data_IF_504312094277
#
_entry.id   IF_504312094277
#
_cell.length_a   1.000
_cell.length_b   1.000
_cell.length_c   1.000
_cell.angle_alpha   90.00
_cell.angle_beta   90.00
_cell.angle_gamma   90.00
#
_symmetry.space_group_name_H-M   'P 1'
#
loop_
_entity.id
_entity.type
_entity.pdbx_description
1 polymer ?
#
# COMPACT_ATOMS: atom_id res chain seq x y z
N UNK A 1 53.20 59.52 -18.29
CA UNK A 1 52.76 59.01 -19.89
C UNK A 1 53.18 57.44 -19.42
N UNK A 2 52.27 56.58 -18.37
CA UNK A 2 52.48 54.71 -19.10
C UNK A 2 54.02 54.19 -19.99
N UNK A 3 54.63 53.24 -19.80
CA UNK A 3 54.43 52.07 -19.73
C UNK A 3 54.83 51.22 -18.77
N UNK A 4 54.21 50.14 -18.08
CA UNK A 4 54.39 49.19 -16.61
C UNK A 4 55.35 48.12 -18.08
N UNK A 5 56.84 48.04 -17.62
CA UNK A 5 57.05 46.52 -17.40
C UNK A 5 58.22 46.83 -16.37
N UNK A 6 57.92 46.97 -15.12
CA UNK A 6 58.92 46.43 -14.10
C UNK A 6 60.26 44.82 -14.55
N UNK A 7 60.72 45.10 -15.30
CA UNK A 7 61.86 44.17 -15.27
C UNK A 7 62.72 44.06 -13.94
N UNK A 8 62.04 43.19 -13.44
CA UNK A 8 62.78 42.37 -12.40
C UNK A 8 64.39 42.16 -12.11
N UNK A 9 65.21 42.75 -11.82
CA UNK A 9 66.69 42.15 -11.85
C UNK A 9 66.99 41.28 -11.33
N UNK A 10 67.71 40.71 -12.09
CA UNK A 10 68.50 39.14 -11.42
C UNK A 10 69.91 39.78 -10.62
N UNK A 11 69.41 39.64 -9.14
CA UNK A 11 70.42 39.85 -8.14
C UNK A 11 71.51 38.63 -8.07
N UNK A 12 72.36 38.48 -8.58
CA UNK A 12 73.46 37.78 -8.95
C UNK A 12 73.27 36.57 -7.26
N UNK A 13 73.70 35.56 -7.58
CA UNK A 13 73.96 34.69 -6.18
C UNK A 13 75.12 35.29 -5.48
N UNK A 14 75.17 35.10 -4.01
CA UNK A 14 76.40 34.31 -3.23
C UNK A 14 76.65 32.93 -4.06
N UNK A 15 78.35 32.83 -4.63
CA UNK A 15 78.33 31.52 -4.89
C UNK A 15 78.84 31.14 -3.45
N UNK A 16 78.29 30.38 -3.00
CA UNK A 16 79.01 29.18 -2.01
C UNK A 16 79.37 28.27 -2.27
N UNK A 17 80.41 27.63 -2.84
CA UNK A 17 80.69 25.94 -3.01
C UNK A 17 80.36 25.28 -2.24
N UNK A 18 78.98 23.88 -2.33
CA UNK A 18 78.79 23.06 -1.19
C UNK A 18 77.91 22.41 -2.39
N UNK A 19 78.44 21.73 -3.00
CA UNK A 19 77.82 20.33 -3.85
C UNK A 19 76.88 20.38 -4.21
N UNK A 20 76.94 20.01 -5.43
CA UNK A 20 75.34 19.38 -6.05
C UNK A 20 74.53 18.25 -5.44
N UNK A 21 75.31 17.73 -4.74
CA UNK A 21 74.45 17.40 -3.82
C UNK A 21 73.30 18.32 -2.61
N UNK A 22 74.01 19.21 -2.30
CA UNK A 22 72.69 20.23 -1.25
C UNK A 22 71.51 20.75 -1.88
N UNK A 23 72.10 21.02 -3.26
CA UNK A 23 70.37 21.56 -4.07
C UNK A 23 70.04 20.53 -4.56
N UNK A 24 70.29 19.10 -4.97
CA UNK A 24 69.54 18.08 -5.10
C UNK A 24 69.33 17.45 -4.18
N UNK A 25 69.85 17.72 -2.49
CA UNK A 25 69.15 17.24 -0.97
C UNK A 25 68.01 18.45 -0.62
N UNK A 26 67.72 19.68 -1.30
CA UNK A 26 67.19 20.35 -1.16
C UNK A 26 65.66 20.35 -1.63
N UNK A 27 66.06 20.15 -2.82
CA UNK A 27 64.94 19.27 -4.01
C UNK A 27 64.57 18.18 -3.75
N UNK A 28 65.12 17.16 -3.52
CA UNK A 28 64.52 15.98 -2.72
C UNK A 28 63.75 16.13 -1.51
N UNK A 29 64.22 17.21 -0.73
CA UNK A 29 63.37 16.86 0.93
C UNK A 29 61.96 18.19 0.02
N UNK A 30 61.98 18.88 -0.68
CA UNK A 30 61.09 19.73 -0.79
C UNK A 30 59.88 18.58 -1.94
N UNK A 31 60.68 17.68 -2.67
CA UNK A 31 59.75 16.58 -3.35
C UNK A 31 59.20 15.71 -2.62
N UNK A 32 60.28 15.23 -1.46
CA UNK A 32 59.66 14.38 -0.15
C UNK A 32 58.31 15.02 0.61
N UNK A 33 58.16 16.45 0.89
CA UNK A 33 56.91 16.93 1.55
C UNK A 33 56.25 17.28 0.73
N UNK A 34 56.16 17.33 -0.26
CA UNK A 34 55.08 17.24 -1.45
C UNK A 34 54.59 16.37 -1.50
N UNK A 35 55.16 15.15 -2.14
CA UNK A 35 55.11 13.76 -2.27
C UNK A 35 54.11 13.45 -0.83
N UNK A 36 54.69 13.87 0.32
CA UNK A 36 54.29 13.07 2.18
C UNK A 36 52.57 14.14 1.97
N UNK A 37 52.70 15.05 1.45
CA UNK A 37 51.57 16.40 1.72
C UNK A 37 50.41 16.10 1.02
N UNK A 38 50.71 15.50 -0.43
CA UNK A 38 49.61 15.72 -1.43
C UNK A 38 48.92 14.08 -1.98
N UNK A 39 50.14 13.17 -1.31
CA UNK A 39 50.03 11.68 -2.26
C UNK A 39 49.47 10.97 -0.70
N UNK A 40 50.04 11.50 0.19
CA UNK A 40 49.51 10.28 1.41
C UNK A 40 48.49 10.83 2.56
N UNK A 41 48.01 12.18 2.04
CA UNK A 41 46.48 12.46 2.65
C UNK A 41 44.89 12.61 1.17
N UNK A 42 45.22 12.38 0.45
CA UNK A 42 44.33 11.75 -0.95
C UNK A 42 44.81 9.69 -1.18
N UNK A 43 45.59 9.34 -0.95
CA UNK A 43 45.63 7.76 -1.31
C UNK A 43 44.93 7.25 0.26
N UNK A 44 45.27 7.68 1.88
CA UNK A 44 44.35 7.50 2.35
C UNK A 44 42.91 7.71 2.59
N UNK A 45 42.07 9.14 1.95
CA UNK A 45 40.90 8.89 1.55
C UNK A 45 40.13 8.22 0.22
N UNK A 46 41.35 7.95 -0.64
CA UNK A 46 40.86 6.68 -1.61
C UNK A 46 41.07 5.18 -1.27
N UNK A 47 42.27 5.35 -0.41
CA UNK A 47 41.72 3.63 0.64
C UNK A 47 40.58 3.38 1.22
N UNK A 48 40.17 4.32 2.11
CA UNK A 48 39.26 4.77 2.99
C UNK A 48 37.82 4.47 1.73
N UNK A 49 37.50 5.12 0.75
CA UNK A 49 36.73 5.15 0.19
C UNK A 49 36.58 3.34 -0.63
N UNK A 50 38.02 2.71 -1.17
CA UNK A 50 37.68 1.96 -1.92
C UNK A 50 37.77 0.81 -0.80
N UNK A 51 37.88 1.17 0.71
CA UNK A 51 37.51 -0.09 2.06
C UNK A 51 36.00 -0.11 1.96
N UNK A 52 35.25 0.83 2.23
CA UNK A 52 34.15 0.98 2.07
C UNK A 52 33.25 0.12 1.16
N UNK A 53 34.13 0.52 -0.15
CA UNK A 53 33.32 -0.46 -1.34
C UNK A 53 33.70 -2.12 -1.21
N UNK A 54 34.50 -2.48 -0.84
CA UNK A 54 35.26 -3.87 -0.55
C UNK A 54 34.82 -4.12 0.51
N UNK A 55 34.16 -3.46 1.86
CA UNK A 55 33.07 -3.89 2.97
C UNK A 55 31.61 -3.98 2.19
N UNK A 56 31.30 -3.82 1.47
CA UNK A 56 29.73 -3.85 0.91
C UNK A 56 29.48 -5.13 0.53
N UNK A 57 28.85 -5.96 0.58
CA UNK A 57 28.16 -7.37 0.69
C UNK A 57 26.99 -7.35 -1.00
N UNK A 58 26.69 -7.95 -1.42
CA UNK A 58 25.20 -8.23 -2.46
C UNK A 58 24.10 -8.59 -0.87
N UNK A 59 23.38 -7.96 -0.84
CA UNK A 59 22.20 -7.67 0.23
C UNK A 59 22.06 -6.75 1.49
N UNK A 60 23.19 -6.75 1.32
CA UNK A 60 23.93 -5.26 2.47
C UNK A 60 22.53 -3.80 2.44
N UNK A 61 22.35 -3.29 3.18
CA UNK A 61 21.24 -2.27 3.33
C UNK A 61 22.36 -0.71 3.37
N UNK A 62 21.91 0.28 2.13
CA UNK A 62 23.00 0.83 2.11
C UNK A 62 22.07 2.23 1.91
N UNK A 63 22.79 3.71 2.72
CA UNK A 63 22.07 5.09 2.41
C UNK A 63 23.11 5.62 1.35
N UNK A 64 22.44 5.99 0.20
CA UNK A 64 23.26 7.31 -0.30
C UNK A 64 23.11 8.24 0.01
N UNK A 65 24.14 9.44 0.07
CA UNK A 65 24.17 10.91 -0.22
C UNK A 65 23.20 11.36 -0.86
N UNK A 66 21.74 11.11 -1.34
CA UNK A 66 20.29 11.57 -1.75
C UNK A 66 19.16 10.90 -0.64
N UNK A 67 20.17 10.49 0.53
CA UNK A 67 18.65 10.02 1.37
C UNK A 67 17.99 9.15 0.97
N UNK A 68 18.25 7.82 0.11
CA UNK A 68 17.02 7.06 -0.56
C UNK A 68 18.10 5.46 0.19
N UNK A 69 17.03 4.86 1.02
CA UNK A 69 17.68 3.32 1.46
C UNK A 69 17.16 2.01 0.64
N UNK A 70 18.32 1.16 0.58
CA UNK A 70 18.07 0.26 -0.53
C UNK A 70 18.95 -0.87 -0.35
N UNK A 71 18.55 -1.76 -1.03
CA UNK A 71 19.31 -3.51 -1.13
C UNK A 71 20.10 -2.91 -1.94
N UNK A 72 21.39 -3.90 -2.10
CA UNK A 72 22.11 -3.47 -3.31
C UNK A 72 22.16 -5.00 -3.80
N UNK A 73 21.26 -5.37 -5.08
CA UNK A 73 21.35 -6.12 -5.66
C UNK A 73 22.64 -6.40 -7.06
N UNK A 74 23.44 -5.29 -6.88
CA UNK A 74 24.43 -6.04 -7.93
C UNK A 74 25.91 -4.64 -7.68
N UNK A 75 27.10 -5.01 -7.41
CA UNK A 75 28.39 -4.06 -7.41
C UNK A 75 28.99 -4.34 -8.46
N UNK A 76 29.10 -3.23 -9.43
CA UNK A 76 29.94 -3.20 -10.46
C UNK A 76 31.28 -2.29 -9.93
N UNK A 77 32.54 -2.26 -11.00
CA UNK A 77 33.82 -1.78 -10.49
C UNK A 77 33.55 0.20 -10.28
N UNK A 78 32.48 0.58 -10.83
CA UNK A 78 32.17 2.44 -10.44
C UNK A 78 30.61 2.07 -10.18
N UNK A 79 29.78 1.60 -10.36
CA UNK A 79 28.22 1.90 -9.69
C UNK A 79 27.97 0.60 -9.20
N UNK A 80 27.22 0.82 -8.34
CA UNK A 80 25.79 -0.09 -7.28
C UNK A 80 24.49 0.12 -8.08
N UNK A 81 23.78 -1.10 -7.87
CA UNK A 81 22.58 -1.18 -8.52
C UNK A 81 21.95 -1.43 -7.53
N UNK A 82 20.90 -0.92 -7.11
CA UNK A 82 20.17 -1.24 -5.42
C UNK A 82 18.77 -0.80 -6.14
N UNK A 83 17.99 -2.21 -5.26
CA UNK A 83 16.78 -2.29 -5.78
C UNK A 83 15.61 -1.80 -4.11
N UNK A 84 14.94 -0.87 -4.60
CA UNK A 84 13.87 -0.02 -4.26
C UNK A 84 13.02 -0.98 -3.88
N UNK A 85 12.66 -1.92 -2.63
CA UNK A 85 11.13 -2.40 -2.88
C UNK A 85 9.79 -1.88 -2.92
N UNK A 86 9.09 -1.94 -3.83
CA UNK A 86 7.83 -1.39 -3.27
C UNK A 86 7.38 -2.26 -2.09
N UNK A 87 7.47 -1.14 -1.27
CA UNK A 87 6.69 -1.48 0.06
C UNK A 87 8.03 -1.09 1.47
N UNK A 88 9.14 -0.76 1.09
CA UNK A 88 10.11 -0.64 2.26
C UNK A 88 9.20 1.08 2.87
N UNK A 89 9.48 0.79 4.17
CA UNK A 89 9.08 1.74 4.96
C UNK A 89 10.25 2.61 5.01
N UNK A 90 10.59 3.63 4.05
CA UNK A 90 11.92 4.73 4.47
C UNK A 90 11.75 5.40 5.51
N UNK A 91 13.09 5.35 6.53
CA UNK A 91 12.86 5.89 7.85
C UNK A 91 13.52 7.34 7.32
N UNK A 92 12.42 8.66 7.25
CA UNK A 92 12.58 9.53 6.56
C UNK A 92 13.94 10.60 7.79
N UNK A 93 15.11 10.71 7.57
CA UNK A 93 16.01 10.92 8.11
C UNK A 93 15.21 12.57 8.59
N UNK A 94 15.26 12.35 10.12
CA UNK A 94 14.71 13.58 10.98
C UNK A 94 15.62 14.51 9.93
N UNK A 95 16.47 14.87 10.74
CA UNK A 95 17.48 16.03 9.84
C UNK A 95 16.87 16.65 8.71
N UNK A 96 16.47 15.80 7.57
CA UNK A 96 15.55 15.85 5.86
C UNK A 96 14.53 17.07 6.24
N UNK A 97 13.87 16.18 7.30
CA UNK A 97 12.27 16.76 7.66
C UNK A 97 12.44 17.93 8.20
N UNK A 98 13.27 18.40 9.04
CA UNK A 98 14.01 19.51 9.79
C UNK A 98 14.38 20.97 8.68
N UNK A 99 15.01 20.36 7.93
CA UNK A 99 15.78 21.04 6.48
C UNK A 99 14.69 21.70 6.23
N UNK A 100 13.79 20.82 5.76
CA UNK A 100 12.59 21.06 4.76
C UNK A 100 11.39 22.42 5.39
N UNK A 101 11.21 21.99 7.01
CA UNK A 101 10.30 22.94 7.92
C UNK A 101 11.18 23.53 8.28
N UNK A 102 12.06 24.21 8.08
CA UNK A 102 13.34 25.12 8.18
C UNK A 102 12.95 26.10 6.98
N UNK A 103 13.35 25.56 6.15
CA UNK A 103 13.35 26.43 4.59
C UNK A 103 12.10 27.04 4.48
N UNK A 104 11.11 26.08 4.70
CA UNK A 104 9.63 27.00 4.49
C UNK A 104 9.36 27.89 5.74
N UNK A 105 10.09 28.44 6.56
CA UNK A 105 9.96 29.59 7.26
C UNK A 105 9.00 29.01 8.53
N UNK A 106 8.92 27.51 9.28
CA UNK A 106 7.83 27.50 10.28
C UNK A 106 8.36 26.86 11.14
N UNK A 107 7.96 27.69 12.55
CA UNK A 107 9.09 26.80 13.29
C UNK A 107 8.33 25.77 14.26
N UNK A 108 8.85 24.83 14.61
CA UNK A 108 8.63 23.67 15.23
C UNK A 108 9.02 23.47 16.38
N UNK A 109 7.79 22.87 17.71
CA UNK A 109 8.15 23.25 19.49
C UNK A 109 9.15 21.67 19.80
N UNK A 110 8.93 20.31 18.61
CA UNK A 110 9.76 19.05 18.61
C UNK A 110 9.33 18.40 17.63
N UNK A 111 10.67 18.14 17.34
CA UNK A 111 10.95 17.01 16.66
C UNK A 111 11.27 15.25 16.89
N UNK A 112 10.65 14.57 16.81
CA UNK A 112 11.07 13.06 17.08
C UNK A 112 10.93 12.15 16.62
N UNK A 113 11.48 10.92 16.37
CA UNK A 113 11.68 9.49 15.71
C UNK A 113 10.63 8.43 16.87
N UNK A 114 9.74 7.84 16.34
CA UNK A 114 8.81 7.31 17.73
C UNK A 114 8.39 6.39 16.67
N UNK A 115 8.89 4.61 16.86
CA UNK A 115 8.58 3.63 15.45
C UNK A 115 8.49 3.34 14.22
N UNK A 116 9.89 4.84 14.04
CA UNK A 116 9.88 4.41 12.28
C UNK A 116 9.88 5.62 11.83
N UNK A 117 8.80 6.27 12.42
CA UNK A 117 8.08 7.58 11.85
C UNK A 117 8.71 9.13 12.18
N UNK A 118 9.07 9.90 11.54
CA UNK A 118 9.30 11.01 12.11
C UNK A 118 7.99 12.09 12.62
N UNK A 119 8.02 12.45 13.81
CA UNK A 119 6.65 13.52 14.34
C UNK A 119 7.52 15.10 14.26
N UNK A 120 6.74 15.61 14.00
CA UNK A 120 6.99 17.13 14.13
C UNK A 120 5.37 18.07 14.90
N UNK A 121 6.04 18.34 16.00
CA UNK A 121 4.97 19.25 16.53
C UNK A 121 4.72 20.75 16.21
N UNK A 122 4.03 21.52 15.91
CA UNK A 122 3.83 22.64 15.72
C UNK A 122 3.10 23.41 17.09
N UNK A 123 3.14 25.02 16.60
CA UNK A 123 2.64 25.70 18.00
C UNK A 123 1.04 25.74 17.20
N UNK A 124 0.76 25.76 15.99
CA UNK A 124 -0.86 26.03 15.71
C UNK A 124 -0.60 25.36 14.31
N UNK A 125 -2.19 25.13 13.60
CA UNK A 125 -2.86 24.48 13.14
C UNK A 125 -2.30 25.15 11.37
N UNK A 126 -1.89 26.00 11.23
CA UNK A 126 -1.63 26.97 10.03
C UNK A 126 -0.34 26.79 9.32
N UNK A 127 0.88 27.00 10.76
CA UNK A 127 2.26 26.27 10.92
C UNK A 127 2.30 24.97 10.22
N UNK A 128 2.00 23.99 10.74
CA UNK A 128 0.86 22.44 10.30
C UNK A 128 0.86 22.71 8.94
N UNK A 129 -0.12 23.10 8.68
CA UNK A 129 -0.61 23.51 7.11
C UNK A 129 0.60 23.47 6.22
N UNK A 130 1.43 24.62 6.54
CA UNK A 130 2.58 25.09 5.66
C UNK A 130 3.76 24.11 5.43
N UNK A 131 3.54 23.80 6.58
CA UNK A 131 4.85 22.68 6.85
C UNK A 131 4.68 21.45 6.14
N UNK A 132 3.13 20.81 6.16
CA UNK A 132 2.80 19.54 5.30
C UNK A 132 2.98 20.28 4.25
N UNK A 133 2.47 20.83 3.68
CA UNK A 133 2.85 21.46 1.75
C UNK A 133 4.31 21.81 1.33
N UNK A 134 4.97 22.32 2.39
CA UNK A 134 6.11 22.44 1.81
C UNK A 134 6.95 20.92 1.87
N UNK A 135 6.42 20.13 2.80
CA UNK A 135 6.70 18.57 3.27
C UNK A 135 6.52 17.41 2.10
N UNK A 136 5.19 17.99 1.55
CA UNK A 136 4.46 17.41 0.04
C UNK A 136 5.11 17.33 -1.06
N UNK A 137 5.77 19.14 -0.60
CA UNK A 137 6.22 19.51 -2.64
C UNK A 137 7.82 18.66 -2.25
N UNK A 138 8.48 18.43 -1.45
CA UNK A 138 9.50 18.33 -1.29
C UNK A 138 10.15 16.62 -1.40
N UNK A 139 8.95 16.12 -0.26
CA UNK A 139 9.09 14.59 -0.44
C UNK A 139 8.30 13.44 -1.67
N UNK A 140 7.79 14.65 -1.83
CA UNK A 140 6.62 13.54 -3.46
C UNK A 140 5.93 12.52 -2.38
N UNK A 141 5.12 11.67 -3.83
CA UNK A 141 4.33 10.71 -2.88
C UNK A 141 4.79 9.56 -2.54
N UNK A 142 6.36 9.73 -2.15
CA UNK A 142 6.86 8.49 -2.01
C UNK A 142 6.83 8.35 -0.57
N UNK A 143 6.17 9.21 0.28
CA UNK A 143 6.49 9.95 2.17
C UNK A 143 4.67 9.91 2.02
N UNK A 144 4.14 9.31 3.05
CA UNK A 144 2.75 9.49 3.63
C UNK A 144 3.08 10.37 4.87
N UNK A 145 3.08 11.55 4.26
CA UNK A 145 2.85 13.30 5.75
C UNK A 145 1.23 13.04 5.91
N UNK A 146 0.92 12.88 7.73
CA UNK A 146 -0.46 12.72 8.11
C UNK A 146 -0.50 13.84 8.81
N UNK A 147 -1.36 14.49 9.07
CA UNK A 147 -1.67 15.54 10.06
C UNK A 147 -2.17 14.92 11.34
N UNK A 148 -1.60 14.82 12.69
CA UNK A 148 -1.90 14.30 13.37
C UNK A 148 -2.50 15.00 14.70
N UNK A 149 -3.16 15.21 15.46
CA UNK A 149 -3.59 16.04 16.31
C UNK A 149 -3.57 15.52 18.09
N UNK A 150 -2.12 15.78 18.19
CA UNK A 150 -1.35 15.19 20.03
C UNK A 150 -2.99 15.42 20.77
N UNK A 151 -3.10 15.08 21.85
CA UNK A 151 -3.69 15.55 22.83
C UNK A 151 -3.43 16.45 23.56
N UNK A 152 -3.82 17.77 23.46
CA UNK A 152 -3.59 18.80 24.09
C UNK A 152 -3.89 19.12 25.73
N UNK A 153 -3.93 17.65 26.37
CA UNK A 153 -4.34 17.71 27.76
C UNK A 153 -3.47 18.49 28.40
N UNK A 154 -3.76 19.52 29.49
CA UNK A 154 -3.07 20.69 29.90
C UNK A 154 -2.59 20.07 31.38
N UNK A 155 -1.55 20.01 31.94
CA UNK A 155 -0.75 19.08 32.56
C UNK A 155 -1.52 19.20 33.81
N UNK A 156 -2.15 20.30 34.72
CA UNK A 156 -3.11 20.23 35.38
C UNK A 156 -4.41 19.67 35.82
N UNK A 157 -4.99 19.31 33.92
CA UNK A 157 -6.17 18.30 33.85
C UNK A 157 -5.64 16.59 34.03
N UNK A 158 -4.31 16.66 34.23
CA UNK A 158 -4.03 15.21 34.07
C UNK A 158 -3.44 14.81 35.53
N UNK A 159 -2.95 15.95 36.38
CA UNK A 159 -2.81 15.73 37.68
C UNK A 159 -3.85 14.78 38.40
N UNK A 160 -4.97 15.73 38.13
CA UNK A 160 -6.58 15.13 38.42
C UNK A 160 -7.08 13.71 37.96
N UNK A 161 -6.50 12.98 37.18
CA UNK A 161 -6.73 11.65 36.71
C UNK A 161 -7.82 11.85 35.73
N UNK A 162 -8.04 13.18 35.33
CA UNK A 162 -9.09 13.24 34.32
C UNK A 162 -9.37 12.71 33.10
N UNK A 163 -9.76 11.58 32.47
CA UNK A 163 -9.60 11.53 31.23
C UNK A 163 -10.08 12.28 30.08
N UNK A 164 -9.58 12.43 28.83
CA UNK A 164 -10.18 13.26 27.85
C UNK A 164 -11.64 13.17 27.25
N UNK A 165 -11.87 14.08 27.34
CA UNK A 165 -13.54 13.53 26.75
C UNK A 165 -13.67 13.31 25.32
N UNK A 166 -14.64 12.38 25.33
CA UNK A 166 -14.75 11.97 23.86
C UNK A 166 -15.40 13.21 23.54
N UNK A 167 -15.09 13.54 22.17
CA UNK A 167 -15.78 13.86 21.14
C UNK A 167 -16.63 14.01 20.04
N UNK A 168 -17.72 14.14 19.71
CA UNK A 168 -18.63 13.51 18.75
C UNK A 168 -17.59 13.79 17.20
N UNK A 169 -18.28 12.72 15.82
CA UNK A 169 -17.52 12.87 14.99
C UNK A 169 -17.57 14.70 14.41
N UNK A 170 -17.93 15.40 14.57
CA UNK A 170 -17.96 17.17 13.99
C UNK A 170 -16.61 17.54 14.58
N UNK A 171 -16.46 17.05 15.69
CA UNK A 171 -15.43 17.89 16.28
C UNK A 171 -13.86 16.60 16.71
N UNK A 172 -14.27 15.66 16.12
CA UNK A 172 -12.78 14.32 16.40
C UNK A 172 -12.47 14.14 14.45
N UNK A 173 -13.60 14.71 13.79
CA UNK A 173 -12.75 14.17 12.16
C UNK A 173 -13.31 12.99 12.24
N UNK A 174 -13.62 12.12 10.88
CA UNK A 174 -14.36 10.93 10.56
C UNK A 174 -14.07 10.54 9.24
N UNK A 175 -14.91 9.41 8.69
CA UNK A 175 -14.63 8.80 7.51
C UNK A 175 -16.11 8.66 6.79
N UNK A 176 -16.82 9.01 6.45
CA UNK A 176 -18.07 8.78 5.69
C UNK A 176 -17.78 7.83 4.28
N UNK A 177 -18.35 6.78 4.04
CA UNK A 177 -18.20 5.88 2.95
C UNK A 177 -19.75 5.46 2.53
N UNK A 178 -19.96 5.86 1.19
CA UNK A 178 -20.98 4.76 0.37
C UNK A 178 -20.88 4.07 -0.07
N UNK A 179 -20.96 2.74 -0.22
CA UNK A 179 -20.42 1.56 -0.95
C UNK A 179 -21.74 0.84 -1.41
N UNK A 180 -21.43 0.19 -2.67
CA UNK A 180 -22.60 -0.23 -3.75
C UNK A 180 -22.21 -1.52 -3.82
N UNK A 181 -23.06 -2.80 -3.75
CA UNK A 181 -23.00 -4.09 -3.71
C UNK A 181 -23.23 -4.18 -5.37
N UNK A 182 -22.49 -5.41 -5.69
CA UNK A 182 -22.89 -5.82 -6.89
C UNK A 182 -24.12 -7.39 -6.90
N UNK A 183 -24.60 -6.55 -7.50
CA UNK A 183 -26.12 -7.48 -7.34
C UNK A 183 -26.24 -8.24 -8.36
N UNK A 184 -25.95 -7.58 -10.01
CA UNK A 184 -25.42 -8.72 -10.82
C UNK A 184 -24.51 -10.04 -10.77
N UNK A 185 -23.15 -9.71 -9.79
CA UNK A 185 -22.57 -10.91 -9.58
C UNK A 185 -22.83 -11.46 -8.65
N UNK A 186 -23.79 -10.85 -7.69
CA UNK A 186 -24.32 -11.76 -6.45
C UNK A 186 -24.99 -12.81 -7.45
N UNK A 187 -25.97 -12.56 -8.47
CA UNK A 187 -26.76 -13.36 -9.46
C UNK A 187 -25.91 -14.20 -9.87
N UNK A 188 -25.13 -14.04 -10.57
CA UNK A 188 -23.94 -14.90 -11.36
C UNK A 188 -23.50 -15.54 -10.65
N UNK A 189 -22.75 -15.16 -9.33
CA UNK A 189 -22.42 -16.93 -8.69
C UNK A 189 -23.55 -17.66 -7.23
N UNK A 190 -24.73 -17.32 -7.70
CA UNK A 190 -26.16 -17.93 -7.31
C UNK A 190 -26.38 -18.68 -8.70
N UNK A 191 -26.18 -18.41 -9.67
CA UNK A 191 -26.60 -19.35 -11.08
C UNK A 191 -25.48 -20.87 -10.58
N UNK A 192 -24.73 -20.18 -10.46
CA UNK A 192 -23.22 -20.86 -10.50
C UNK A 192 -23.42 -22.20 -9.64
N UNK A 193 -23.71 -21.20 -8.79
CA UNK A 193 -23.94 -22.55 -7.15
C UNK A 193 -24.95 -23.45 -7.29
N UNK A 194 -26.22 -23.24 -7.98
CA UNK A 194 -27.92 -23.92 -8.31
C UNK A 194 -26.82 -24.50 -9.59
N UNK A 195 -26.26 -24.44 -10.70
CA UNK A 195 -26.08 -24.91 -11.70
C UNK A 195 -24.81 -26.64 -10.91
N UNK A 196 -24.17 -26.17 -9.48
CA UNK A 196 -23.54 -26.97 -8.96
C UNK A 196 -24.35 -28.22 -8.07
N UNK A 197 -25.45 -27.80 -7.63
CA UNK A 197 -26.43 -27.77 -6.54
C UNK A 197 -27.49 -28.99 -7.08
N UNK A 198 -27.47 -28.38 -8.70
CA UNK A 198 -28.86 -29.32 -9.69
C UNK A 198 -28.06 -30.65 -10.32
N UNK A 199 -26.83 -30.35 -10.71
CA UNK A 199 -25.82 -31.75 -10.96
C UNK A 199 -26.00 -32.47 -9.38
N UNK A 200 -25.77 -31.93 -7.98
CA UNK A 200 -25.38 -32.79 -7.24
C UNK A 200 -26.95 -33.27 -6.60
N UNK A 201 -28.11 -32.86 -6.89
CA UNK A 201 -29.48 -33.22 -6.22
C UNK A 201 -29.42 -34.55 -7.54
N UNK A 202 -29.29 -34.41 -8.63
CA UNK A 202 -29.68 -35.77 -9.99
C UNK A 202 -28.83 -36.07 -9.37
N UNK A 203 -27.72 -36.47 -9.25
CA UNK A 203 -26.54 -37.69 -8.98
C UNK A 203 -27.08 -38.04 -7.86
N UNK A 204 -27.10 -37.57 -6.60
CA UNK A 204 -28.03 -38.41 -5.23
C UNK A 204 -29.42 -38.91 -5.99
N UNK A 205 -30.07 -38.42 -6.84
CA UNK A 205 -31.08 -39.07 -7.47
C UNK A 205 -30.98 -40.44 -8.22
N UNK A 206 -29.33 -40.58 -8.43
CA UNK A 206 -29.12 -42.06 -9.55
C UNK A 206 -29.99 -41.10 -10.95
N UNK A 207 -30.22 -39.66 -11.36
CA UNK A 207 -30.64 -39.53 -12.84
C UNK A 207 -29.60 -39.24 -13.61
N UNK A 208 -29.43 -40.21 -14.84
CA UNK A 208 -28.46 -39.88 -15.85
C UNK A 208 -28.81 -38.18 -16.26
N UNK A 209 -27.68 -37.47 -16.53
CA UNK A 209 -27.99 -36.04 -17.15
C UNK A 209 -27.06 -35.69 -18.56
N UNK A 210 -26.91 -35.37 -19.27
CA UNK A 210 -26.00 -34.79 -20.27
C UNK A 210 -25.53 -33.70 -20.06
N UNK A 211 -25.90 -32.57 -19.06
CA UNK A 211 -25.76 -31.34 -18.94
C UNK A 211 -26.34 -30.44 -18.44
N UNK A 212 -25.92 -29.89 -17.31
CA UNK A 212 -26.48 -28.47 -16.40
C UNK A 212 -25.93 -27.47 -17.37
N UNK A 213 -26.71 -26.55 -17.88
CA UNK A 213 -26.07 -25.10 -18.31
C UNK A 213 -26.54 -24.49 -18.12
N UNK A 214 -26.32 -22.61 -18.10
CA UNK A 214 -26.82 -21.45 -17.76
C UNK A 214 -27.10 -21.25 -19.34
N UNK A 215 -28.63 -20.55 -19.35
CA UNK A 215 -28.54 -19.41 -20.58
C UNK A 215 -29.22 -18.68 -20.32
N UNK A 216 -28.54 -17.33 -20.35
CA UNK A 216 -29.44 -15.87 -19.74
C UNK A 216 -29.84 -15.77 -18.24
N UNK A 217 -30.92 -15.88 -18.31
CA UNK A 217 -31.53 -16.02 -16.85
C UNK A 217 -32.54 -17.74 -16.30
N UNK A 218 -31.96 -18.39 -17.30
CA UNK A 218 -32.51 -20.00 -17.21
C UNK A 218 -31.71 -20.99 -16.79
N UNK A 219 -31.99 -21.90 -16.14
CA UNK A 219 -30.69 -23.40 -15.72
C UNK A 219 -31.28 -23.94 -16.59
N UNK A 220 -30.67 -24.53 -17.72
CA UNK A 220 -31.42 -25.90 -18.40
C UNK A 220 -30.53 -27.23 -18.30
N UNK A 221 -31.64 -28.01 -17.86
CA UNK A 221 -31.21 -29.25 -17.73
C UNK A 221 -31.04 -30.11 -18.56
N UNK A 222 -30.54 -30.91 -19.34
CA UNK A 222 -30.75 -31.72 -20.85
C UNK A 222 -30.16 -33.03 -20.77
N UNK A 223 -31.30 -34.11 -21.05
CA UNK A 223 -31.04 -35.17 -20.61
C UNK A 223 -31.33 -35.56 -22.22
N UNK A 224 -31.08 -37.14 -22.17
CA UNK A 224 -31.17 -37.67 -23.36
C UNK A 224 -31.76 -37.63 -24.60
N UNK A 225 -32.33 -37.56 -25.63
CA UNK A 225 -33.95 -38.06 -26.29
C UNK A 225 -34.05 -39.61 -26.06
N UNK A 226 -35.23 -39.85 -25.92
CA UNK A 226 -35.54 -40.89 -25.99
C UNK A 226 -35.75 -41.51 -24.68
N UNK A 227 -35.24 -41.04 -23.43
CA UNK A 227 -35.54 -41.57 -22.21
C UNK A 227 -36.61 -40.51 -21.47
N UNK A 228 -37.41 -40.74 -21.47
CA UNK A 228 -38.38 -39.98 -20.83
C UNK A 228 -38.96 -40.05 -19.71
N UNK A 229 -38.56 -41.58 -19.07
CA UNK A 229 -39.02 -41.67 -18.15
C UNK A 229 -37.72 -41.27 -16.78
N UNK A 230 -36.32 -40.92 -17.64
CA UNK A 230 -35.06 -40.57 -16.84
C UNK A 230 -35.65 -38.80 -16.20
N UNK A 231 -36.02 -38.50 -17.33
CA UNK A 231 -36.44 -36.87 -17.80
C UNK A 231 -37.39 -36.31 -16.72
N UNK A 232 -38.24 -37.42 -16.17
CA UNK A 232 -39.41 -37.47 -15.39
C UNK A 232 -38.82 -37.55 -14.24
N UNK A 233 -37.91 -38.27 -13.70
CA UNK A 233 -37.75 -38.53 -12.44
C UNK A 233 -36.68 -37.40 -12.15
N UNK A 234 -36.05 -36.91 -12.85
CA UNK A 234 -35.11 -35.89 -12.99
C UNK A 234 -35.58 -34.55 -12.47
N UNK A 235 -37.00 -34.49 -13.35
CA UNK A 235 -37.70 -33.60 -12.97
C UNK A 235 -38.38 -33.26 -11.53
N UNK A 236 -38.59 -34.41 -10.93
CA UNK A 236 -39.52 -34.57 -9.48
C UNK A 236 -38.39 -34.71 -8.28
N UNK A 237 -37.26 -35.25 -8.84
CA UNK A 237 -35.67 -34.43 -7.98
C UNK A 237 -35.97 -33.30 -7.60
N UNK A 238 -35.36 -32.59 -8.62
CA UNK A 238 -35.26 -31.07 -8.79
C UNK A 238 -36.62 -30.22 -8.09
N UNK A 239 -37.65 -30.78 -8.69
CA UNK A 239 -39.17 -30.36 -8.08
C UNK A 239 -39.28 -30.32 -6.50
N UNK A 240 -38.57 -31.57 -5.60
CA UNK A 240 -38.28 -31.78 -4.43
C UNK A 240 -37.69 -31.07 -3.86
N UNK A 241 -36.15 -30.34 -4.41
CA UNK A 241 -35.29 -29.31 -3.56
C UNK A 241 -35.19 -28.21 -4.48
N UNK A 242 -35.86 -28.11 -4.84
CA UNK A 242 -36.13 -26.43 -5.42
C UNK A 242 -36.90 -25.59 -5.95
N UNK A 243 -38.12 -26.09 -5.99
CA UNK A 243 -39.65 -25.56 -6.29
C UNK A 243 -39.82 -23.95 -5.46
N UNK A 244 -38.91 -24.18 -4.49
CA UNK A 244 -39.64 -23.07 -3.85
C UNK A 244 -38.41 -22.02 -4.31
N UNK A 245 -38.12 -21.81 -4.80
CA UNK A 245 -37.11 -20.87 -5.47
C UNK A 245 -37.14 -20.75 -7.13
N UNK A 246 -37.05 -21.77 -7.31
CA UNK A 246 -37.16 -22.34 -9.40
C UNK A 246 -38.55 -22.33 -9.73
N UNK A 247 -38.84 -21.66 -11.08
CA UNK A 247 -40.20 -22.36 -11.44
C UNK A 247 -39.54 -23.04 -12.91
N UNK A 248 -39.99 -24.28 -12.70
CA UNK A 248 -39.42 -25.56 -12.90
C UNK A 248 -40.65 -25.93 -14.10
N UNK A 249 -40.12 -25.58 -15.71
CA UNK A 249 -40.73 -26.09 -16.67
C UNK A 249 -40.17 -27.14 -17.44
N UNK A 250 -41.12 -28.29 -18.08
CA UNK A 250 -40.30 -29.27 -19.04
C UNK A 250 -40.72 -29.31 -20.45
N UNK A 251 -39.55 -29.08 -21.10
CA UNK A 251 -39.47 -29.16 -22.66
C UNK A 251 -39.30 -30.93 -23.32
N UNK A 252 -39.98 -31.42 -22.97
CA UNK A 252 -39.86 -33.21 -23.75
C UNK A 252 -40.33 -33.06 -24.87
N UNK A 253 -40.45 -31.99 -25.64
CA UNK A 253 -40.66 -32.35 -26.97
C UNK A 253 -39.47 -32.33 -27.86
N UNK A 254 -38.52 -31.27 -26.94
CA UNK A 254 -37.11 -31.07 -27.61
C UNK A 254 -35.96 -32.19 -27.83
N UNK A 255 -35.20 -31.94 -28.43
CA UNK A 255 -34.30 -32.61 -28.82
C UNK A 255 -32.86 -32.69 -28.47
N UNK A 256 -32.28 -32.19 -27.37
CA UNK A 256 -32.35 -32.96 -26.22
C UNK A 256 -33.82 -32.44 -25.24
N UNK A 257 -33.88 -34.02 -24.59
CA UNK A 257 -35.01 -33.54 -23.37
C UNK A 257 -34.44 -32.30 -22.41
N UNK A 258 -35.44 -31.40 -22.77
CA UNK A 258 -35.02 -30.11 -21.87
C UNK A 258 -36.04 -29.99 -20.48
N UNK A 259 -35.17 -29.43 -18.81
CA UNK A 259 -35.85 -28.57 -17.84
C UNK A 259 -35.38 -27.77 -17.89
N UNK A 260 -36.17 -26.43 -18.23
CA UNK A 260 -35.95 -25.09 -17.89
C UNK A 260 -36.35 -24.56 -16.39
N UNK A 261 -35.52 -24.07 -15.77
CA UNK A 261 -35.12 -23.63 -14.29
C UNK A 261 -35.31 -22.11 -14.26
N UNK A 262 -36.19 -21.84 -14.01
CA UNK A 262 -36.38 -19.82 -13.74
C UNK A 262 -36.57 -19.29 -12.54
N UNK A 263 -35.27 -18.53 -12.05
CA UNK A 263 -35.39 -17.96 -10.89
C UNK A 263 -36.58 -17.34 -10.61
N UNK A 264 -37.56 -17.48 -9.46
CA UNK A 264 -38.47 -16.63 -9.59
C UNK A 264 -38.22 -14.70 -8.38
N UNK A 265 -39.30 -14.14 -8.99
CA UNK A 265 -38.81 -12.81 -8.52
C UNK A 265 -38.23 -12.75 -7.37
N UNK A 266 -38.99 -13.34 -5.86
CA UNK A 266 -38.82 -13.45 -5.02
C UNK A 266 -37.59 -14.03 -4.12
N UNK A 267 -37.04 -15.18 -4.82
CA UNK A 267 -35.55 -15.75 -4.87
C UNK A 267 -35.04 -15.10 -5.24
N UNK A 268 -35.04 -14.12 -6.53
CA UNK A 268 -33.86 -12.66 -6.80
C UNK A 268 -33.76 -11.73 -5.68
N UNK A 269 -34.87 -11.51 -4.87
CA UNK A 269 -34.95 -10.51 -4.13
C UNK A 269 -34.61 -11.01 -3.19
N UNK A 270 -34.60 -12.24 -2.20
CA UNK A 270 -33.40 -12.74 -1.45
C UNK A 270 -32.20 -13.08 -1.59
N UNK A 271 -31.55 -13.57 -2.44
CA UNK A 271 -30.68 -13.72 -3.05
C UNK A 271 -29.81 -12.32 -2.73
N UNK A 272 -30.67 -11.13 -3.39
CA UNK A 272 -29.72 -9.56 -3.75
C UNK A 272 -29.97 -9.22 -1.77
N UNK A 273 -30.88 -9.38 -1.11
CA UNK A 273 -31.02 -9.06 0.57
C UNK A 273 -29.93 -10.01 0.99
N UNK A 274 -29.45 -11.18 1.06
CA UNK A 274 -28.42 -12.07 1.51
C UNK A 274 -27.35 -11.22 1.48
N UNK A 275 -27.36 -11.04 -0.03
CA UNK A 275 -26.09 -10.27 -0.21
C UNK A 275 -25.66 -9.04 0.24
N UNK A 276 -26.46 -8.64 0.19
CA UNK A 276 -26.36 -6.83 1.60
C UNK A 276 -26.25 -7.13 2.44
N UNK A 277 -26.73 -8.02 3.13
CA UNK A 277 -26.77 -8.41 4.51
C UNK A 277 -24.88 -9.33 4.95
N UNK A 278 -24.55 -10.24 4.29
CA UNK A 278 -23.69 -10.81 4.12
C UNK A 278 -22.39 -9.27 4.54
N UNK A 279 -22.25 -8.96 3.15
CA UNK A 279 -21.96 -7.83 3.02
C UNK A 279 -21.66 -6.56 4.40
N UNK A 280 -22.56 -6.42 5.07
CA UNK A 280 -22.54 -5.60 5.95
C UNK A 280 -22.21 -6.52 7.51
N UNK A 281 -22.51 -8.01 7.51
CA UNK A 281 -21.60 -8.77 8.41
C UNK A 281 -19.86 -8.99 8.11
N UNK A 282 -19.30 -8.84 6.53
CA UNK A 282 -18.08 -8.67 6.58
C UNK A 282 -17.40 -6.82 6.52
N UNK A 283 -18.23 -5.84 6.18
CA UNK A 283 -18.07 -4.65 6.74
C UNK A 283 -17.70 -4.46 8.40
N UNK A 284 -18.27 -4.80 8.76
CA UNK A 284 -18.34 -5.27 10.47
C UNK A 284 -17.28 -5.79 10.85
N UNK A 285 -16.90 -6.99 10.46
CA UNK A 285 -15.51 -7.64 10.88
C UNK A 285 -14.36 -6.70 10.64
N UNK A 286 -13.96 -6.11 9.00
CA UNK A 286 -13.26 -5.31 8.79
C UNK A 286 -13.25 -3.87 9.46
N UNK A 287 -14.49 -3.42 10.05
CA UNK A 287 -14.31 -2.08 10.35
C UNK A 287 -13.71 -2.78 12.07
N UNK A 288 -14.02 -3.80 13.01
CA UNK A 288 -13.24 -3.93 13.71
C UNK A 288 -11.76 -3.99 13.91
N UNK A 289 -11.03 -4.69 12.76
CA UNK A 289 -9.75 -4.61 12.33
C UNK A 289 -9.32 -3.30 12.61
N UNK A 290 -9.93 -2.22 12.00
CA UNK A 290 -9.60 -0.88 11.73
C UNK A 290 -9.61 -0.12 13.53
N UNK A 291 -10.12 -0.87 14.77
CA UNK A 291 -10.24 -0.39 16.01
C UNK A 291 -10.50 0.76 15.98
N UNK A 292 -11.38 0.83 15.28
CA UNK A 292 -12.48 1.73 15.51
C UNK A 292 -13.77 1.68 16.91
N UNK A 293 -14.07 2.84 17.63
CA UNK A 293 -14.76 2.80 18.79
C UNK A 293 -16.47 3.15 17.76
N UNK A 294 -17.54 2.32 17.71
CA UNK A 294 -18.47 2.31 17.52
C UNK A 294 -18.52 2.69 16.23
N UNK A 295 -18.39 1.60 14.99
CA UNK A 295 -18.60 2.05 13.78
C UNK A 295 -20.34 1.64 13.73
N UNK A 296 -20.79 3.20 12.63
CA UNK A 296 -22.21 2.84 11.63
C UNK A 296 -22.36 1.94 10.83
N UNK A 297 -22.90 1.16 10.57
CA UNK A 297 -22.95 0.33 9.48
C UNK A 297 -24.10 0.14 8.63
N UNK A 298 -25.16 0.69 7.98
CA UNK A 298 -26.19 0.83 7.66
C UNK A 298 -26.47 0.04 6.24
N UNK A 299 -28.00 0.21 6.02
CA UNK A 299 -28.28 0.11 4.71
C UNK A 299 -28.92 1.16 4.18
N UNK A 300 -28.74 1.20 2.89
CA UNK A 300 -29.25 2.70 2.16
C UNK A 300 -29.78 2.00 1.25
N UNK A 301 -31.41 2.15 0.95
CA UNK A 301 -31.80 1.54 -0.27
C UNK A 301 -32.10 0.18 -0.35
N UNK A 302 -32.11 -0.12 -1.65
CA UNK A 302 -31.67 -1.49 -1.95
C UNK A 302 -30.53 -2.07 -2.40
N UNK A 303 -29.27 -1.34 -2.58
CA UNK A 303 -28.10 -2.38 -2.83
C UNK A 303 -27.01 -1.17 -2.02
N UNK A 304 -26.85 -0.02 -1.41
CA UNK A 304 -26.09 0.56 -1.11
C UNK A 304 -25.55 0.27 0.18
N UNK A 305 -24.52 0.68 0.82
CA UNK A 305 -25.23 0.05 2.08
C UNK A 305 -23.78 1.86 2.77
N UNK A 306 -24.60 2.56 3.82
CA UNK A 306 -23.44 3.34 4.29
C UNK A 306 -22.74 3.21 5.27
N UNK A 307 -21.43 3.46 5.44
CA UNK A 307 -20.33 2.89 6.47
C UNK A 307 -20.09 4.02 7.24
N UNK A 308 -20.30 4.65 8.60
CA UNK A 308 -19.52 6.20 9.13
C UNK A 308 -18.53 5.10 10.18
N UNK A 309 -17.10 5.94 9.76
CA UNK A 309 -16.00 5.33 11.07
C UNK A 309 -15.41 7.07 11.63
N UNK A 310 -16.17 7.00 13.10
CA UNK A 310 -15.65 7.90 13.66
C UNK A 310 -14.38 7.87 14.25
N UNK A 311 -13.53 9.02 13.62
CA UNK A 311 -12.04 8.66 14.90
C UNK A 311 -10.94 8.22 14.01
N UNK A 312 -11.30 8.07 12.67
CA UNK A 312 -10.35 7.49 12.10
C UNK A 312 -9.88 8.18 11.34
N UNK A 313 -8.01 7.79 11.42
CA UNK A 313 -7.14 9.62 11.38
C UNK A 313 -6.83 9.10 9.88
N UNK A 314 -6.65 7.98 9.34
CA UNK A 314 -6.14 7.21 8.23
C UNK A 314 -7.52 6.70 7.26
N UNK A 315 -7.69 7.87 6.16
CA UNK A 315 -8.71 7.02 5.13
C UNK A 315 -8.18 6.26 4.13
N UNK A 316 -6.96 6.33 3.85
CA UNK A 316 -7.11 5.86 3.02
C UNK A 316 -6.73 4.23 3.30
N UNK A 317 -5.97 4.13 4.24
CA UNK A 317 -6.47 2.69 4.96
C UNK A 317 -7.33 2.32 5.37
N UNK A 318 -8.55 3.16 5.78
CA UNK A 318 -9.59 2.83 5.72
C UNK A 318 -10.45 2.29 4.36
N UNK A 319 -10.39 2.86 3.13
CA UNK A 319 -10.73 2.47 2.03
C UNK A 319 -10.03 1.45 1.74
N UNK A 320 -9.13 0.81 1.97
CA UNK A 320 -8.48 -0.03 1.16
C UNK A 320 -8.31 -1.33 1.89
N UNK A 321 -9.08 -1.56 3.16
CA UNK A 321 -9.40 -2.34 3.86
C UNK A 321 -10.87 -2.41 3.75
N UNK A 322 -11.84 -1.65 3.35
CA UNK A 322 -13.31 -1.86 3.55
C UNK A 322 -13.69 -2.39 1.94
N UNK A 323 -13.01 -1.82 1.21
CA UNK A 323 -12.40 -2.03 -0.47
C UNK A 323 -11.99 -3.05 -1.40
N UNK A 324 -10.83 -3.84 -0.44
CA UNK A 324 -10.41 -5.11 -0.89
C UNK A 324 -11.71 -6.19 -0.74
N UNK A 325 -11.95 -6.33 -1.75
CA UNK A 325 -12.57 -8.06 -1.83
C UNK A 325 -12.05 -9.26 -1.40
N UNK A 326 -11.86 -10.10 -0.25
CA UNK A 326 -11.83 -10.96 0.06
C UNK A 326 -12.23 -12.40 -0.49
N UNK A 327 -11.90 -12.79 -1.64
CA UNK A 327 -12.54 -13.95 -1.74
C UNK A 327 -10.81 -15.29 -1.48
N UNK A 328 -11.11 -15.85 -0.56
CA UNK A 328 -10.54 -17.37 -0.65
C UNK A 328 -10.74 -18.58 -1.18
N UNK A 329 -10.16 -18.32 -2.37
CA UNK A 329 -10.01 -19.91 -3.50
C UNK A 329 -9.36 -21.24 -2.75
N UNK A 330 -9.88 -22.32 -2.60
CA UNK A 330 -8.99 -23.58 -2.21
C UNK A 330 -8.65 -23.91 -3.72
N UNK A 331 -7.38 -24.04 -4.29
CA UNK A 331 -7.27 -24.65 -5.31
C UNK A 331 -6.27 -25.60 -5.06
N UNK A 332 -7.56 -27.39 -5.13
CA UNK A 332 -6.49 -28.39 -5.10
C UNK A 332 -5.58 -29.45 -5.97
#
# INVERSE_FOLDING_TARGET
MDFFISNAFAEGAPGAAGGGLEFLMMIGIFFAIMYFMIIRPQSKRAKEHKALLEGLKKGDEVINNGGTLGRITDIGESFVTMEISTGVEMQVQLDKLEAIVKTAGVDYKSAALEEGRALVRFSNTDQQILAMDAVRESLGSQYVAALNLAPATPGWLRSLNAQPMYLGLDLRGGVHFLLEVDMPAALENAYERSQADFRTSLREADVRYLGVVRDGETLEVKFRAGELEVAQAGLDALRKDFRADYDLVEDFESDPLVIRATLKEQAKLDIQSFALKQNITSLRKRVNELGVAEPIIQQQGMNRIVVELPGVQDTARAKRILGATATLEFRL
#
